data_IF_104939763900
#
_entry.id   IF_104939763900
#
_cell.length_a   1.000
_cell.length_b   1.000
_cell.length_c   1.000
_cell.angle_alpha   90.00
_cell.angle_beta   90.00
_cell.angle_gamma   90.00
#
_symmetry.space_group_name_H-M   'P 1'
#
loop_
_entity.id
_entity.type
_entity.pdbx_description
1 polymer ?
#
# COMPACT_ATOMS: atom_id res chain seq x y z
N UNK A 1 2.94 22.40 5.28
CA UNK A 1 0.95 21.75 5.45
C UNK A 1 0.37 21.88 3.82
N UNK A 2 -0.51 20.63 3.81
CA UNK A 2 -1.04 21.11 2.44
C UNK A 2 -2.19 21.58 2.75
N UNK A 3 -2.87 22.42 1.64
CA UNK A 3 -4.24 23.22 1.91
C UNK A 3 -5.59 22.14 2.18
N UNK A 4 -5.50 20.40 1.56
CA UNK A 4 -6.01 19.70 1.58
C UNK A 4 -6.35 19.10 3.19
N UNK A 5 -5.06 18.93 3.69
CA UNK A 5 -5.17 19.11 5.21
C UNK A 5 -6.07 19.60 6.09
N UNK A 6 -6.34 20.66 6.00
CA UNK A 6 -6.78 21.67 6.62
C UNK A 6 -8.13 21.37 6.47
N UNK A 7 -8.62 21.26 5.57
CA UNK A 7 -10.17 20.88 4.94
C UNK A 7 -10.82 19.78 5.65
N UNK A 8 -10.05 18.20 6.37
CA UNK A 8 -10.71 17.36 6.77
C UNK A 8 -10.90 17.87 8.58
N UNK A 9 -11.90 16.76 8.24
CA UNK A 9 -13.39 16.91 9.53
C UNK A 9 -12.25 16.02 10.87
N UNK A 10 -12.73 16.37 12.11
CA UNK A 10 -11.87 15.65 13.27
C UNK A 10 -12.09 14.06 13.28
N UNK A 11 -13.04 13.50 12.36
CA UNK A 11 -13.16 11.95 12.49
C UNK A 11 -12.47 11.85 11.02
N UNK A 12 -12.20 12.37 9.66
CA UNK A 12 -11.26 12.02 9.05
C UNK A 12 -9.77 12.18 9.42
N UNK A 13 -9.21 13.35 10.28
CA UNK A 13 -8.35 13.49 10.81
C UNK A 13 -7.94 11.89 11.91
N UNK A 14 -9.02 11.86 12.51
CA UNK A 14 -9.15 9.96 13.77
C UNK A 14 -8.58 8.92 12.77
N UNK A 15 -9.27 8.91 11.53
CA UNK A 15 -9.40 7.82 11.16
C UNK A 15 -8.13 7.35 9.95
N UNK A 16 -7.48 8.89 9.62
CA UNK A 16 -6.23 9.04 9.19
C UNK A 16 -5.15 8.59 9.96
N UNK A 17 -4.89 9.12 11.18
CA UNK A 17 -4.07 8.47 12.26
C UNK A 17 -4.17 7.37 12.52
N UNK A 18 -5.41 6.59 12.67
CA UNK A 18 -5.25 4.97 12.98
C UNK A 18 -4.90 3.99 11.60
N UNK A 19 -4.98 4.86 10.59
CA UNK A 19 -4.65 4.12 9.12
C UNK A 19 -2.82 4.37 8.94
N UNK A 20 -2.37 5.24 9.57
CA UNK A 20 -1.01 5.42 9.70
C UNK A 20 -0.22 4.84 10.56
N UNK A 21 -0.62 4.82 11.76
CA UNK A 21 -0.01 4.30 13.03
C UNK A 21 -0.45 2.28 13.13
N UNK A 22 -1.51 2.19 12.47
CA UNK A 22 -1.80 0.69 11.94
C UNK A 22 -0.41 0.28 10.86
N UNK A 23 -0.04 0.71 9.98
CA UNK A 23 0.68 0.97 8.92
C UNK A 23 1.71 1.10 9.44
N UNK A 24 2.76 1.97 9.56
CA UNK A 24 3.63 2.46 10.50
C UNK A 24 3.86 0.71 11.78
N UNK A 25 2.73 0.44 12.33
CA UNK A 25 3.68 -0.60 13.51
C UNK A 25 3.25 -1.80 12.72
N UNK A 26 3.00 -2.09 11.43
CA UNK A 26 2.87 -3.49 10.79
C UNK A 26 4.31 -3.35 9.39
N UNK A 27 4.80 -2.11 8.92
CA UNK A 27 5.86 -2.55 8.64
C UNK A 27 7.21 -2.16 9.22
N UNK A 28 7.17 -1.66 10.60
CA UNK A 28 8.37 -1.95 11.47
C UNK A 28 8.02 -3.13 12.13
N UNK A 29 7.29 -3.84 12.39
CA UNK A 29 7.28 -4.95 12.66
C UNK A 29 8.03 -6.49 11.66
N UNK A 30 7.27 -6.02 10.43
CA UNK A 30 7.82 -7.03 9.24
C UNK A 30 8.84 -6.81 8.40
N UNK A 31 9.44 -5.61 8.53
CA UNK A 31 10.55 -4.55 7.82
C UNK A 31 11.63 -4.26 9.07
N UNK A 32 11.34 -4.24 10.18
CA UNK A 32 12.53 -3.81 11.00
C UNK A 32 12.21 -1.76 11.04
N UNK A 33 12.37 -1.71 12.27
CA UNK A 33 12.65 0.50 12.44
C UNK A 33 13.35 0.58 11.18
N UNK A 34 12.45 1.93 10.82
CA UNK A 34 13.25 2.82 9.30
C UNK A 34 13.81 2.14 7.84
N UNK A 35 13.63 0.29 7.99
CA UNK A 35 13.85 0.18 7.20
C UNK A 35 13.35 0.41 5.70
N UNK A 36 11.50 0.65 6.11
CA UNK A 36 10.96 0.76 4.44
C UNK A 36 11.09 2.11 4.09
N UNK A 37 11.87 3.13 4.62
CA UNK A 37 12.50 4.49 4.08
C UNK A 37 13.80 4.29 3.35
N UNK A 38 14.10 2.78 3.00
CA UNK A 38 15.38 2.76 2.46
C UNK A 38 15.15 1.65 1.54
N UNK A 39 13.66 1.79 1.35
CA UNK A 39 13.30 0.37 0.08
C UNK A 39 12.48 1.37 -0.55
N UNK A 40 12.83 0.86 -2.46
CA UNK A 40 11.73 1.43 -3.35
C UNK A 40 10.37 1.52 -3.17
N UNK A 41 9.28 2.25 -2.92
CA UNK A 41 7.63 1.51 -2.52
C UNK A 41 6.87 2.20 -3.74
N UNK A 42 6.03 1.47 -4.03
CA UNK A 42 5.06 1.11 -5.65
C UNK A 42 3.78 1.57 -4.64
N UNK A 43 4.33 3.25 -4.95
CA UNK A 43 3.27 4.00 -4.39
C UNK A 43 1.66 4.33 -4.96
N UNK A 44 1.94 3.84 -6.48
CA UNK A 44 0.56 3.83 -7.35
C UNK A 44 1.16 3.27 -8.74
N UNK A 45 -0.01 2.46 -9.23
CA UNK A 45 -0.23 1.77 -9.97
C UNK A 45 -1.60 1.90 -10.74
N UNK A 46 -1.76 1.93 -12.27
CA UNK A 46 -2.66 1.79 -13.03
C UNK A 46 -2.97 2.11 -14.18
N UNK A 47 -3.51 1.39 -14.67
CA UNK A 47 -3.76 1.14 -15.89
C UNK A 47 -5.23 1.40 -16.60
N UNK A 48 -5.51 2.51 -17.51
CA UNK A 48 -6.99 2.67 -18.58
C UNK A 48 -8.01 1.00 -18.08
N UNK A 49 -8.83 1.26 -17.68
CA UNK A 49 -9.93 0.11 -17.76
C UNK A 49 -9.89 -0.80 -19.39
N UNK A 50 -9.33 0.06 -20.60
CA UNK A 50 -10.03 -0.18 -22.05
C UNK A 50 -8.81 -1.04 -22.37
N UNK A 51 -7.27 -0.89 -21.27
CA UNK A 51 -5.59 -1.07 -21.47
C UNK A 51 -5.52 -2.17 -20.16
N UNK A 52 -6.55 -2.72 -19.33
CA UNK A 52 -6.14 -3.83 -18.51
C UNK A 52 -6.00 -4.84 -19.36
N UNK A 53 -5.47 -6.55 -18.16
CA UNK A 53 -5.35 -7.37 -19.57
C UNK A 53 -4.24 -7.67 -20.19
N UNK A 54 -3.73 -6.24 -20.65
CA UNK A 54 -2.31 -6.24 -21.81
C UNK A 54 -1.18 -6.54 -21.28
N UNK A 55 -0.92 -6.63 -19.94
CA UNK A 55 0.31 -6.76 -19.48
C UNK A 55 1.06 -5.79 -19.15
N UNK A 56 0.57 -4.28 -19.24
CA UNK A 56 0.75 -3.19 -18.34
C UNK A 56 1.59 -3.20 -17.28
N UNK A 57 0.33 -3.21 -16.82
CA UNK A 57 0.36 -3.08 -15.08
C UNK A 57 1.92 -3.66 -14.85
N UNK A 58 2.18 -5.51 -15.10
CA UNK A 58 3.22 -5.58 -14.99
C UNK A 58 4.49 -5.16 -15.55
N UNK A 59 4.34 -4.92 -17.08
CA UNK A 59 5.85 -3.75 -17.33
C UNK A 59 6.13 -3.00 -16.49
N UNK A 60 5.56 -2.06 -15.98
CA UNK A 60 5.45 -1.03 -14.87
C UNK A 60 6.21 -1.68 -13.82
N UNK A 61 5.44 -2.46 -13.55
CA UNK A 61 6.33 -3.49 -11.91
C UNK A 61 7.58 -3.81 -12.13
N UNK A 62 7.62 -4.09 -13.61
CA UNK A 62 9.28 -4.86 -13.84
C UNK A 62 10.42 -3.87 -14.22
N UNK A 63 9.93 -2.76 -14.80
CA UNK A 63 10.28 -0.83 -15.05
C UNK A 63 10.78 -0.43 -13.17
N UNK A 64 9.76 -0.50 -12.07
CA UNK A 64 10.59 -0.17 -10.93
C UNK A 64 11.26 -0.92 -10.38
N UNK A 65 11.06 -2.49 -10.36
CA UNK A 65 12.22 -3.34 -9.98
C UNK A 65 13.64 -3.57 -10.32
N UNK A 66 13.24 -3.09 -11.91
CA UNK A 66 15.06 -2.79 -12.54
C UNK A 66 15.68 -1.82 -12.15
N UNK A 67 15.09 -0.67 -11.81
CA UNK A 67 15.46 0.88 -11.53
C UNK A 67 15.05 0.47 -9.55
N UNK A 68 14.99 -0.23 -8.81
CA UNK A 68 15.34 -0.37 -7.47
C UNK A 68 16.68 -1.78 -7.41
N UNK A 69 16.59 -2.56 -8.21
CA UNK A 69 17.93 -3.24 -8.77
C UNK A 69 19.03 -2.69 -9.18
N UNK A 70 18.82 -1.76 -9.99
CA UNK A 70 20.15 -0.52 -10.45
C UNK A 70 20.78 -0.18 -9.49
N UNK A 71 19.93 0.46 -8.33
CA UNK A 71 20.07 0.89 -7.26
C UNK A 71 20.79 -0.04 -5.86
N UNK A 72 20.60 -1.25 -6.21
CA UNK A 72 20.59 -2.21 -4.73
C UNK A 72 19.59 -2.27 -3.41
N UNK A 73 18.49 -1.18 -3.86
CA UNK A 73 16.98 -1.20 -2.76
C UNK A 73 16.52 -2.43 -3.09
N UNK A 74 15.84 -3.07 -2.01
CA UNK A 74 14.86 -3.74 -2.18
C UNK A 74 13.45 -3.30 -2.27
N UNK A 75 12.34 -3.47 -2.87
CA UNK A 75 10.83 -2.74 -2.84
C UNK A 75 9.78 -3.73 -2.42
N UNK A 76 9.14 -2.71 -2.00
CA UNK A 76 7.55 -2.95 -1.22
C UNK A 76 6.46 -2.81 -1.46
N UNK A 77 4.97 -2.96 -1.61
CA UNK A 77 4.27 -2.39 -1.95
C UNK A 77 2.88 -3.05 -0.66
N UNK A 78 2.10 -1.73 -0.82
CA UNK A 78 0.57 -2.28 -0.19
C UNK A 78 -0.18 -1.55 -0.68
N UNK A 79 -1.45 -2.61 -0.57
CA UNK A 79 -2.82 -2.84 -1.34
C UNK A 79 -3.62 -3.05 -0.08
N UNK A 80 -5.01 -2.86 -1.09
CA UNK A 80 -5.97 -2.22 0.15
C UNK A 80 -6.94 -3.17 -1.03
N UNK A 81 -6.77 -3.76 -2.09
CA UNK A 81 -7.97 -3.96 -2.61
C UNK A 81 -7.34 -5.67 -2.98
N UNK A 82 -7.06 -6.32 -1.39
CA UNK A 82 -6.18 -7.63 -1.40
C UNK A 82 -6.73 -8.69 -2.33
N UNK A 83 -8.36 -9.16 -2.32
CA UNK A 83 -8.67 -10.27 -3.07
C UNK A 83 -8.89 -10.32 -4.56
N UNK A 84 -8.65 -8.62 -5.22
CA UNK A 84 -8.26 -8.37 -6.62
C UNK A 84 -6.73 -8.07 -6.60
N UNK A 85 -6.40 -7.78 -5.99
CA UNK A 85 -4.56 -7.91 -6.39
C UNK A 85 -3.54 -8.62 -6.14
N UNK A 86 -3.73 -9.46 -5.05
CA UNK A 86 -2.80 -10.11 -4.28
C UNK A 86 -2.33 -11.33 -5.82
N UNK A 87 -2.86 -11.98 -6.36
CA UNK A 87 -2.34 -12.49 -7.40
C UNK A 87 -1.78 -11.56 -8.77
N UNK A 88 -2.00 -10.51 -8.67
CA UNK A 88 -1.54 -9.76 -9.89
C UNK A 88 0.26 -9.02 -8.90
N UNK A 89 0.68 -8.88 -7.79
CA UNK A 89 1.15 -8.32 -7.33
C UNK A 89 2.33 -9.61 -7.13
N UNK A 90 1.72 -11.02 -6.46
CA UNK A 90 2.26 -12.58 -6.70
C UNK A 90 3.13 -12.96 -7.87
N UNK A 91 2.13 -12.34 -8.93
CA UNK A 91 3.12 -12.81 -10.35
C UNK A 91 3.55 -11.74 -10.79
N UNK A 92 4.29 -10.84 -10.06
CA UNK A 92 5.77 -9.95 -9.82
C UNK A 92 6.80 -9.79 -9.06
N UNK A 93 6.57 -11.06 -8.18
CA UNK A 93 7.78 -11.47 -7.09
C UNK A 93 7.33 -10.88 -6.19
N UNK A 94 6.09 -10.16 -5.83
CA UNK A 94 6.03 -9.92 -4.23
C UNK A 94 5.09 -10.73 -3.52
N UNK A 95 5.23 -11.03 -2.59
CA UNK A 95 4.34 -11.69 -1.64
C UNK A 95 3.81 -10.86 -0.19
N UNK A 96 2.80 -11.06 0.50
CA UNK A 96 2.06 -11.07 1.25
C UNK A 96 2.86 -11.10 2.95
N UNK A 97 3.44 -10.49 3.27
CA UNK A 97 4.25 -10.77 4.67
C UNK A 97 3.23 -10.14 6.03
N UNK A 98 2.42 -9.12 5.88
CA UNK A 98 1.18 -9.36 6.94
C UNK A 98 0.21 -8.24 6.23
N UNK A 99 -1.06 -8.30 7.14
CA UNK A 99 -1.93 -7.44 7.13
C UNK A 99 -2.49 -6.68 8.19
N UNK A 100 -3.09 -6.05 8.05
CA UNK A 100 -3.45 -5.03 8.38
C UNK A 100 -5.27 -4.96 8.73
N UNK A 101 -6.24 -4.35 9.72
CA UNK A 101 -7.42 -3.88 9.19
C UNK A 101 -7.22 -2.51 9.69
N UNK A 102 -7.89 -2.09 9.50
CA UNK A 102 -8.95 -0.32 8.94
C UNK A 102 -10.31 -0.17 9.13
N UNK A 103 -10.57 0.49 10.18
CA UNK A 103 -12.11 0.73 10.10
C UNK A 103 -12.46 0.66 11.40
N UNK A 104 -12.36 -0.97 11.77
CA UNK A 104 -12.59 -1.91 13.01
C UNK A 104 -12.40 -1.62 14.49
N UNK A 105 -11.95 -0.14 14.27
CA UNK A 105 -11.75 0.51 16.28
C UNK A 105 -12.42 1.87 15.87
N UNK A 106 -13.54 1.82 14.80
CA UNK A 106 -14.20 3.00 14.86
C UNK A 106 -15.30 3.10 14.35
N UNK A 107 -16.62 3.01 15.74
CA UNK A 107 -17.64 2.63 15.63
C UNK A 107 -18.44 3.80 15.20
N UNK A 108 -18.33 4.65 14.25
CA UNK A 108 -19.15 5.67 13.33
C UNK A 108 -18.96 4.86 11.91
N UNK A 109 -17.66 3.54 11.82
CA UNK A 109 -17.47 2.88 10.30
C UNK A 109 -18.92 2.72 10.12
N UNK A 110 -19.75 2.24 9.00
CA UNK A 110 -20.69 1.90 8.47
C UNK A 110 -20.56 1.11 7.47
N UNK A 111 -19.25 0.71 7.20
CA UNK A 111 -18.71 -0.46 5.82
C UNK A 111 -17.70 -1.34 6.65
N UNK A 112 -17.89 -2.42 5.95
CA UNK A 112 -17.03 -3.29 6.05
C UNK A 112 -15.53 -2.85 6.40
N UNK A 113 -15.01 -3.03 7.68
CA UNK A 113 -13.29 -2.65 7.66
C UNK A 113 -12.67 -3.18 6.58
N UNK A 114 -11.55 -2.29 6.38
CA UNK A 114 -10.92 -2.61 4.48
C UNK A 114 -9.66 -3.38 5.49
N UNK A 115 -9.02 -4.29 4.83
CA UNK A 115 -7.68 -5.04 5.29
C UNK A 115 -7.26 -4.57 3.93
N UNK A 116 -5.68 -4.26 4.41
CA UNK A 116 -4.34 -3.92 3.94
C UNK A 116 -3.37 -4.91 4.05
N UNK A 117 -2.84 -5.33 2.91
CA UNK A 117 -2.18 -6.31 2.68
C UNK A 117 -0.80 -5.86 2.54
N UNK A 118 0.56 -5.85 2.97
CA UNK A 118 1.80 -5.64 2.77
C UNK A 118 2.89 -6.59 2.62
#
# INVERSE_FOLDING_TARGET
MSLRSRMKTSQEKKRGADFVGKLKGALDEVLGPDRSKKMSFLSHIATTPAKQGRGYGSALCAAMAKEADARGLPSYVISSNVDGNTRFYNSNGYFTVKEIIVGDTDPTWEKEPVKIAI
#
